data_IF_369691408160
#
_entry.id   IF_369691408160
#
_cell.length_a   1.000
_cell.length_b   1.000
_cell.length_c   1.000
_cell.angle_alpha   90.00
_cell.angle_beta   90.00
_cell.angle_gamma   90.00
#
_symmetry.space_group_name_H-M   'P 1'
#
loop_
_entity.id
_entity.type
_entity.pdbx_description
1 polymer ?
#
# COMPACT_ATOMS: atom_id res chain seq x y z
N UNK A 1 -13.40 20.01 -35.39
CA UNK A 1 -13.35 19.20 -34.34
C UNK A 1 -13.20 20.91 -33.26
N UNK A 2 -13.35 21.33 -32.49
CA UNK A 2 -12.79 22.26 -32.10
C UNK A 2 -12.37 22.25 -30.43
N UNK A 3 -10.95 21.95 -29.94
CA UNK A 3 -10.46 21.71 -29.08
C UNK A 3 -10.79 22.84 -28.03
N UNK A 4 -11.30 22.60 -26.70
CA UNK A 4 -12.31 23.62 -25.83
C UNK A 4 -10.65 24.72 -24.86
N UNK A 5 -9.95 24.89 -25.38
CA UNK A 5 -9.41 25.80 -24.95
C UNK A 5 -9.70 27.00 -24.52
N UNK A 6 -9.59 27.15 -23.02
CA UNK A 6 -9.91 27.73 -22.01
C UNK A 6 -8.87 28.41 -22.06
N UNK A 7 -9.51 30.21 -22.17
CA UNK A 7 -8.20 31.07 -22.35
C UNK A 7 -7.88 31.33 -20.66
N UNK A 8 -6.78 31.92 -20.90
CA UNK A 8 -6.34 32.67 -19.57
C UNK A 8 -6.88 33.53 -18.50
N UNK A 9 -7.77 34.44 -19.52
CA UNK A 9 -8.78 35.32 -19.12
C UNK A 9 -10.23 34.24 -17.95
N UNK A 10 -10.25 33.32 -18.45
CA UNK A 10 -11.13 32.23 -18.43
C UNK A 10 -10.76 31.40 -17.17
N UNK A 11 -9.83 30.87 -16.83
CA UNK A 11 -8.95 30.46 -15.66
C UNK A 11 -8.79 31.73 -14.50
N UNK A 12 -8.13 32.65 -14.77
CA UNK A 12 -8.33 34.06 -14.09
C UNK A 12 -9.66 34.09 -13.29
N UNK A 13 -10.95 34.45 -13.97
CA UNK A 13 -12.41 34.53 -13.41
C UNK A 13 -12.46 33.53 -12.68
N UNK A 14 -12.39 32.17 -13.23
CA UNK A 14 -13.04 31.10 -12.22
C UNK A 14 -12.05 31.01 -11.16
N UNK A 15 -10.87 31.17 -10.96
CA UNK A 15 -9.93 31.38 -9.52
C UNK A 15 -10.99 32.25 -8.53
N UNK A 16 -10.72 33.47 -9.24
CA UNK A 16 -11.76 34.82 -8.42
C UNK A 16 -12.62 34.43 -7.91
N UNK A 17 -13.91 33.76 -8.73
CA UNK A 17 -14.91 33.08 -8.44
C UNK A 17 -15.00 31.89 -7.69
N UNK A 18 -13.78 31.47 -7.53
CA UNK A 18 -13.79 30.28 -6.28
C UNK A 18 -13.32 30.74 -5.14
N UNK A 19 -12.97 32.16 -4.84
CA UNK A 19 -12.46 32.85 -3.55
C UNK A 19 -11.02 33.00 -3.50
N UNK A 20 -10.26 32.44 -4.74
CA UNK A 20 -8.47 32.48 -5.11
C UNK A 20 -8.20 34.08 -5.69
N UNK A 21 -6.79 34.33 -5.60
CA UNK A 21 -6.44 35.80 -6.09
C UNK A 21 -5.75 35.40 -7.40
N UNK A 22 -5.81 35.49 -8.70
CA UNK A 22 -5.51 35.25 -9.87
C UNK A 22 -4.57 36.93 -9.76
N UNK A 23 -4.55 37.74 -8.92
CA UNK A 23 -4.11 38.77 -9.87
C UNK A 23 -5.61 39.66 -10.70
N UNK A 24 -5.24 40.44 -11.53
CA UNK A 24 -6.03 41.28 -12.81
C UNK A 24 -6.60 39.56 -13.56
N UNK A 25 -7.99 40.27 -14.38
CA UNK A 25 -8.21 39.03 -15.36
C UNK A 25 -8.15 39.66 -16.46
N UNK A 26 -6.74 39.59 -17.11
CA UNK A 26 -6.27 40.60 -18.05
C UNK A 26 -5.69 39.29 -19.07
N UNK A 27 -5.64 38.08 -18.88
CA UNK A 27 -4.86 36.96 -19.91
C UNK A 27 -3.84 36.92 -20.16
N UNK A 28 -3.06 37.33 -18.77
CA UNK A 28 -1.57 37.44 -18.72
C UNK A 28 -1.47 36.24 -17.31
N UNK A 29 -0.57 35.20 -17.75
CA UNK A 29 0.00 34.14 -16.65
C UNK A 29 1.06 35.00 -16.20
N UNK A 30 0.70 35.67 -14.94
CA UNK A 30 1.65 35.69 -13.85
C UNK A 30 2.09 35.07 -12.83
N UNK A 31 2.77 35.34 -11.87
CA UNK A 31 2.85 35.09 -10.65
C UNK A 31 1.84 34.60 -9.14
N UNK A 32 0.71 35.46 -9.52
CA UNK A 32 -0.14 35.62 -8.72
C UNK A 32 -1.29 34.65 -9.60
N UNK A 33 -1.52 34.67 -10.73
CA UNK A 33 -2.21 33.37 -11.27
C UNK A 33 -1.43 31.80 -11.28
N UNK A 34 -0.26 31.80 -11.41
CA UNK A 34 -0.30 30.40 -11.24
C UNK A 34 0.13 30.31 -9.16
N UNK A 35 -0.01 30.99 -8.41
CA UNK A 35 0.11 30.38 -7.14
C UNK A 35 -1.45 30.38 -6.43
N UNK A 36 -2.22 31.12 -7.25
CA UNK A 36 -3.97 31.37 -7.15
C UNK A 36 -4.59 30.05 -7.58
N UNK A 37 -3.62 29.28 -8.88
CA UNK A 37 -4.06 28.07 -8.97
C UNK A 37 -3.35 26.56 -8.39
N UNK A 38 -2.07 26.83 -8.22
CA UNK A 38 -1.78 25.86 -7.04
C UNK A 38 -2.34 26.02 -5.68
N UNK A 39 -2.56 26.94 -5.14
CA UNK A 39 -3.69 27.02 -3.92
C UNK A 39 -5.15 26.41 -4.10
N UNK A 40 -5.36 26.92 -5.45
CA UNK A 40 -7.26 26.18 -5.77
C UNK A 40 -7.01 25.01 -6.08
N UNK A 41 -5.64 23.95 -6.72
CA UNK A 41 -5.20 22.61 -6.50
C UNK A 41 -5.18 22.34 -5.18
N UNK A 42 -4.20 22.39 -4.41
CA UNK A 42 -3.87 21.94 -3.58
C UNK A 42 -5.68 21.68 -2.49
N UNK A 43 -6.22 22.73 -2.41
CA UNK A 43 -7.72 23.37 -1.88
C UNK A 43 -9.09 21.64 -2.20
N UNK A 44 -8.88 21.95 -3.60
CA UNK A 44 -9.34 20.93 -4.30
C UNK A 44 -8.62 19.61 -4.11
N UNK A 45 -7.48 19.48 -4.17
CA UNK A 45 -7.03 17.86 -3.33
C UNK A 45 -7.23 17.75 -2.12
N UNK A 46 -7.16 18.81 -1.33
CA UNK A 46 -8.53 18.22 0.55
C UNK A 46 -9.32 18.31 0.22
N UNK A 47 -10.29 18.74 -0.70
CA UNK A 47 -12.06 18.80 -0.52
C UNK A 47 -12.46 17.45 -1.47
N UNK A 48 -11.27 16.76 -2.05
CA UNK A 48 -11.70 15.61 -2.99
C UNK A 48 -12.06 14.50 -1.94
N UNK A 49 -13.16 13.99 -1.99
CA UNK A 49 -13.71 12.58 -1.17
C UNK A 49 -12.76 12.07 -1.21
N UNK A 50 -12.03 11.01 0.11
CA UNK A 50 -10.90 9.83 -0.81
C UNK A 50 -11.65 8.83 -1.08
N UNK A 51 -11.32 8.08 -1.69
CA UNK A 51 -12.06 6.84 -2.30
C UNK A 51 -11.83 5.86 -1.15
N UNK A 52 -12.79 5.23 -0.99
CA UNK A 52 -12.56 4.11 -0.13
C UNK A 52 -11.61 2.76 0.12
N UNK A 53 -11.41 2.40 1.21
CA UNK A 53 -10.10 2.07 0.93
C UNK A 53 -10.14 0.21 1.89
N UNK A 54 -10.06 -0.76 1.50
CA UNK A 54 -10.07 -2.31 2.04
C UNK A 54 -9.32 -2.48 3.70
N UNK A 55 -10.23 -2.76 4.49
CA UNK A 55 -9.88 -2.91 5.86
C UNK A 55 -9.42 -1.51 6.53
N UNK A 56 -9.84 -0.84 6.10
CA UNK A 56 -10.08 1.09 6.60
C UNK A 56 -11.08 1.41 7.62
N UNK A 57 -11.53 0.41 7.66
CA UNK A 57 -12.68 0.72 8.72
C UNK A 57 -11.86 -0.23 10.52
N UNK A 58 -10.30 -0.74 10.64
CA UNK A 58 -10.39 -1.09 10.99
C UNK A 58 -9.23 -0.51 11.60
N UNK A 59 -8.27 1.12 11.08
CA UNK A 59 -7.48 1.77 11.38
C UNK A 59 -8.26 3.17 11.38
N UNK A 60 -7.35 3.81 11.97
CA UNK A 60 -7.77 5.41 12.23
C UNK A 60 -7.24 6.13 10.71
N UNK A 61 -7.48 7.45 10.72
CA UNK A 61 -8.05 7.96 9.45
C UNK A 61 -6.26 8.65 8.79
N UNK A 62 -5.74 8.71 10.22
CA UNK A 62 -4.33 9.07 9.79
C UNK A 62 -3.47 7.73 9.35
N UNK A 63 -3.24 6.90 10.00
CA UNK A 63 -2.88 5.68 9.17
C UNK A 63 -3.48 5.39 8.01
N UNK A 64 -5.05 5.61 7.55
CA UNK A 64 -5.62 5.66 5.90
C UNK A 64 -4.78 6.11 5.08
N UNK A 65 -4.80 7.78 5.53
CA UNK A 65 -3.91 8.94 5.16
C UNK A 65 -2.37 8.40 4.68
N UNK A 66 -1.40 7.72 5.55
CA UNK A 66 -0.05 7.27 5.54
C UNK A 66 -0.19 6.25 4.69
N UNK A 67 -1.15 5.42 4.35
CA UNK A 67 -0.58 4.26 3.60
C UNK A 67 -1.12 4.84 2.30
N UNK A 68 -2.04 5.45 2.04
CA UNK A 68 -2.23 5.94 0.71
C UNK A 68 -0.58 6.77 -0.09
N UNK A 69 -0.47 7.50 1.15
CA UNK A 69 1.13 8.48 0.61
C UNK A 69 2.18 7.16 0.48
N UNK A 70 2.01 6.38 1.35
CA UNK A 70 2.91 5.25 0.42
C UNK A 70 3.00 4.74 -0.29
N UNK A 71 1.60 4.55 -0.46
CA UNK A 71 0.94 3.56 -1.80
C UNK A 71 1.59 4.39 -3.27
N UNK A 72 1.09 5.99 -3.09
CA UNK A 72 1.55 6.36 -4.02
C UNK A 72 3.11 6.64 -4.38
N UNK A 73 4.00 7.03 -3.56
CA UNK A 73 5.14 6.89 -3.49
C UNK A 73 6.10 5.76 -3.84
N UNK A 74 5.43 4.62 -3.67
CA UNK A 74 5.99 3.30 -4.22
C UNK A 74 5.33 2.60 -5.49
N UNK A 75 4.50 3.23 -5.92
CA UNK A 75 3.46 2.92 -7.48
C UNK A 75 2.85 1.88 -7.26
N UNK A 76 2.23 1.53 -6.36
CA UNK A 76 1.26 0.66 -6.03
C UNK A 76 -0.39 1.00 -5.07
N UNK A 77 -0.86 -0.32 -5.26
CA UNK A 77 -2.44 0.04 -4.79
C UNK A 77 -2.01 0.14 -3.15
N UNK A 78 -3.22 0.96 -2.51
CA UNK A 78 -3.06 1.00 -1.10
C UNK A 78 -4.50 -0.30 -0.54
N UNK A 79 -5.32 -0.94 -1.03
CA UNK A 79 -5.66 -1.60 -0.91
C UNK A 79 -4.73 -2.92 -0.86
N UNK A 80 -3.61 -2.76 -1.24
CA UNK A 80 -2.77 -4.32 -1.77
C UNK A 80 -1.99 -4.07 -0.35
N UNK A 81 -1.72 -3.46 -0.25
CA UNK A 81 -0.58 -2.77 1.25
C UNK A 81 -1.68 -3.46 2.37
N UNK A 82 -2.99 -2.84 2.24
CA UNK A 82 -4.54 -3.09 3.73
C UNK A 82 -4.26 -4.54 3.31
N UNK A 83 -4.03 -5.60 2.86
CA UNK A 83 -4.34 -7.24 2.83
C UNK A 83 -3.26 -7.55 2.80
N UNK A 84 -2.33 -7.65 2.23
CA UNK A 84 -0.71 -7.56 3.15
C UNK A 84 -0.89 -7.71 4.72
N UNK A 85 -0.67 -6.26 4.88
CA UNK A 85 -0.61 -6.20 6.72
C UNK A 85 -1.86 -6.94 7.42
N UNK A 86 -2.94 -7.20 6.76
CA UNK A 86 -4.48 -7.93 7.32
C UNK A 86 -3.88 -9.42 7.53
N UNK A 87 -3.18 -9.85 6.64
CA UNK A 87 -2.88 -11.18 6.41
C UNK A 87 -1.67 -11.60 7.59
N UNK A 88 -0.37 -10.57 7.26
CA UNK A 88 0.84 -10.83 8.27
C UNK A 88 0.31 -10.59 9.59
N UNK A 89 -0.83 -9.72 10.28
CA UNK A 89 -1.00 -9.40 11.41
C UNK A 89 -2.10 -10.39 11.72
N UNK A 90 -2.92 -10.75 11.26
CA UNK A 90 -4.14 -11.87 11.50
C UNK A 90 -5.32 -11.12 11.71
N UNK A 91 -5.37 -10.03 10.96
CA UNK A 91 -6.51 -8.48 10.83
C UNK A 91 -6.21 -7.79 11.80
N UNK A 92 -5.40 -7.63 12.69
CA UNK A 92 -5.08 -7.14 13.91
C UNK A 92 -4.25 -5.50 13.19
N UNK A 93 -4.16 -5.42 12.52
CA UNK A 93 -2.91 -4.32 12.47
C UNK A 93 -2.06 -3.93 13.34
N UNK A 94 -2.01 -4.84 14.42
CA UNK A 94 -0.77 -4.66 15.51
C UNK A 94 0.89 -4.32 14.80
N UNK A 95 0.81 -3.17 15.43
CA UNK A 95 2.76 -3.47 15.13
C UNK A 95 3.45 -5.06 16.21
N UNK A 96 2.63 -5.07 17.48
CA UNK A 96 3.16 -5.99 17.61
C UNK A 96 3.26 -7.99 17.80
N UNK A 97 2.26 -8.38 16.59
CA UNK A 97 1.81 -9.19 16.35
C UNK A 97 3.34 -9.87 16.19
N UNK A 98 3.70 -11.46 16.79
CA UNK A 98 5.17 -11.73 16.43
C UNK A 98 4.16 -12.93 16.34
N UNK A 99 5.07 -14.35 15.50
CA UNK A 99 5.05 -15.07 14.69
C UNK A 99 4.97 -16.01 15.85
N UNK A 100 3.93 -16.98 15.73
CA UNK A 100 4.14 -18.00 16.68
C UNK A 100 4.24 -19.48 16.19
N UNK A 101 5.45 -19.68 15.69
CA UNK A 101 6.41 -20.87 15.09
C UNK A 101 7.44 -20.17 15.02
N UNK A 102 7.79 -19.11 16.10
CA UNK A 102 9.44 -18.74 16.42
C UNK A 102 10.13 -18.04 15.70
N UNK A 103 9.78 -17.19 14.72
CA UNK A 103 10.70 -17.09 13.76
C UNK A 103 11.17 -15.64 14.20
N UNK A 104 10.56 -15.48 15.03
CA UNK A 104 10.82 -13.71 15.53
C UNK A 104 10.66 -12.57 14.94
N UNK A 105 9.89 -13.01 13.32
CA UNK A 105 8.95 -11.93 12.72
C UNK A 105 7.72 -11.26 13.37
N UNK A 106 7.66 -10.11 12.89
CA UNK A 106 6.72 -9.18 14.01
C UNK A 106 6.26 -7.71 13.16
N UNK A 107 5.11 -7.69 13.49
CA UNK A 107 4.68 -5.95 12.78
C UNK A 107 3.24 -6.61 12.02
N UNK A 108 3.58 -5.32 11.32
CA UNK A 108 2.68 -5.57 10.17
C UNK A 108 2.74 -5.54 9.06
N UNK A 109 4.30 -6.12 8.57
CA UNK A 109 4.23 -6.74 7.48
C UNK A 109 5.33 -8.22 7.73
N UNK A 110 4.87 -8.73 9.51
CA UNK A 110 6.40 -9.47 9.86
C UNK A 110 7.58 -9.34 9.54
N UNK A 111 8.16 -8.41 9.43
CA UNK A 111 9.75 -8.29 9.82
C UNK A 111 10.57 -9.32 10.23
N UNK A 112 11.10 -10.06 9.47
CA UNK A 112 12.52 -10.75 9.72
C UNK A 112 13.62 -10.00 11.17
N UNK A 113 13.92 -11.09 12.06
CA UNK A 113 14.95 -9.91 12.64
C UNK A 113 16.18 -9.50 11.85
N UNK A 114 16.97 -10.39 11.22
CA UNK A 114 17.73 -9.80 9.73
C UNK A 114 17.07 -7.94 9.34
N UNK A 115 16.20 -8.63 8.57
CA UNK A 115 15.62 -7.31 8.00
C UNK A 115 15.34 -6.32 8.99
N UNK A 116 14.67 -5.88 10.09
CA UNK A 116 14.87 -5.46 11.19
C UNK A 116 15.55 -4.43 11.60
N UNK A 117 17.09 -5.06 11.18
CA UNK A 117 18.78 -5.04 11.66
C UNK A 117 18.99 -4.53 10.47
N UNK A 118 18.74 -4.52 9.36
CA UNK A 118 19.06 -4.38 7.74
C UNK A 118 18.56 -2.35 7.89
N UNK A 119 17.54 -2.60 8.40
CA UNK A 119 16.80 -1.22 8.15
C UNK A 119 17.04 -0.42 9.57
N UNK A 120 17.78 -0.42 10.55
CA UNK A 120 18.39 0.05 11.39
C UNK A 120 17.53 0.06 12.77
N UNK A 121 16.53 -0.95 13.12
CA UNK A 121 16.18 -0.95 14.08
C UNK A 121 16.25 -2.87 14.78
N UNK A 122 15.45 -2.92 15.47
CA UNK A 122 15.07 -4.36 15.89
C UNK A 122 13.32 -4.55 15.76
N UNK A 123 13.18 -6.19 16.41
CA UNK A 123 11.51 -6.62 15.78
C UNK A 123 10.86 -6.01 17.38
N UNK A 124 11.98 -6.04 18.89
CA UNK A 124 11.70 -5.77 19.52
C UNK A 124 11.11 -3.96 19.49
N UNK A 125 11.77 -3.17 19.25
CA UNK A 125 11.64 -2.13 18.56
C UNK A 125 10.56 -1.60 17.97
N UNK A 126 10.75 -2.56 16.75
CA UNK A 126 9.29 -2.80 16.05
C UNK A 126 8.13 -2.96 16.91
N UNK A 127 8.03 -3.65 17.56
CA UNK A 127 6.75 -3.86 18.73
C UNK A 127 6.50 -2.94 19.47
N UNK A 128 7.32 -2.18 19.70
CA UNK A 128 6.84 -1.10 20.67
C UNK A 128 6.70 0.13 20.18
N UNK A 129 6.43 0.51 18.75
CA UNK A 129 5.94 1.33 18.12
C UNK A 129 4.54 1.13 17.69
N UNK A 130 3.77 2.88 17.86
CA UNK A 130 2.55 2.69 17.27
C UNK A 130 2.76 2.23 15.75
N UNK A 131 1.31 1.79 15.09
CA UNK A 131 0.94 1.05 13.91
C UNK A 131 1.43 2.48 13.10
N UNK A 132 1.49 3.71 13.25
CA UNK A 132 1.47 4.74 12.45
C UNK A 132 2.74 5.32 12.11
N UNK A 133 3.73 4.97 13.03
CA UNK A 133 5.32 4.75 13.17
C UNK A 133 5.75 3.92 12.11
N UNK A 134 5.47 2.50 12.83
CA UNK A 134 5.78 1.36 11.96
C UNK A 134 5.76 1.38 10.72
N UNK A 135 4.59 2.01 9.75
CA UNK A 135 4.93 2.01 8.49
C UNK A 135 5.87 2.82 8.04
N UNK A 136 6.61 3.67 8.96
CA UNK A 136 7.48 4.23 8.03
C UNK A 136 8.65 3.29 7.70
N UNK A 137 8.96 1.96 8.83
CA UNK A 137 9.40 0.39 7.98
C UNK A 137 8.83 0.14 6.96
N UNK A 138 7.47 -0.10 7.11
CA UNK A 138 7.03 -0.75 6.08
C UNK A 138 7.41 -0.14 4.67
N UNK A 139 7.29 1.59 4.38
CA UNK A 139 7.96 1.93 3.30
C UNK A 139 9.36 2.09 3.22
N UNK A 140 10.37 1.91 4.12
CA UNK A 140 11.41 1.66 3.83
C UNK A 140 11.98 -0.03 3.33
N UNK A 141 10.94 -0.72 4.08
CA UNK A 141 10.97 -2.35 3.13
C UNK A 141 10.71 -2.34 1.77
N UNK A 142 9.54 -2.03 1.55
CA UNK A 142 9.49 -1.71 0.18
C UNK A 142 10.13 -0.75 -0.85
N UNK A 143 10.48 -0.26 -0.86
CA UNK A 143 11.31 1.15 -1.29
C UNK A 143 12.23 0.73 -2.62
N UNK A 144 13.29 -0.44 -2.11
CA UNK A 144 13.85 -0.93 -3.39
C UNK A 144 13.05 -1.58 -4.59
N UNK A 145 11.69 -1.91 -3.64
CA UNK A 145 10.86 -2.78 -5.07
C UNK A 145 10.07 -1.76 -5.97
N UNK A 146 10.24 -0.47 -5.44
CA UNK A 146 9.67 0.57 -6.70
C UNK A 146 9.74 0.32 -7.62
N UNK A 147 8.26 0.44 -8.48
CA UNK A 147 8.02 0.49 -10.07
C UNK A 147 8.08 -1.19 -10.02
N UNK A 148 8.12 -2.20 -9.47
CA UNK A 148 8.00 -3.58 -9.73
C UNK A 148 6.77 -4.42 -9.04
N UNK A 149 6.48 -3.58 -7.63
CA UNK A 149 5.14 -3.67 -7.02
C UNK A 149 3.96 -3.47 -7.72
N UNK A 150 3.33 -4.45 -9.08
CA UNK A 150 2.37 -4.14 -9.98
C UNK A 150 0.94 -4.13 -9.38
N UNK A 151 0.97 -5.09 -8.41
CA UNK A 151 -0.49 -5.99 -7.91
C UNK A 151 -0.06 -6.47 -6.44
N UNK A 152 -1.63 -7.19 -6.17
CA UNK A 152 -1.28 -7.76 -4.64
C UNK A 152 -0.19 -8.95 -4.75
N UNK A 153 -0.13 -9.39 -5.81
CA UNK A 153 1.06 -10.47 -6.03
C UNK A 153 1.89 -9.90 -6.16
N UNK A 154 2.77 -9.02 -6.42
CA UNK A 154 4.40 -8.68 -6.39
C UNK A 154 4.43 -8.24 -5.13
N UNK A 155 3.19 -7.61 -4.55
CA UNK A 155 3.67 -6.90 -3.11
C UNK A 155 3.79 -8.04 -2.21
N UNK A 156 2.99 -8.91 -1.80
CA UNK A 156 2.94 -9.97 -1.47
C UNK A 156 3.92 -10.87 -1.71
N UNK A 157 4.57 -11.35 -2.63
CA UNK A 157 6.20 -11.72 -3.17
C UNK A 157 7.28 -11.20 -2.67
N UNK A 158 7.12 -9.74 -2.44
CA UNK A 158 8.21 -8.96 -2.00
C UNK A 158 8.32 -9.41 -0.57
N UNK A 159 7.42 -9.67 0.15
CA UNK A 159 7.26 -10.56 1.45
C UNK A 159 7.62 -11.92 1.83
N UNK A 160 6.79 -12.52 1.37
CA UNK A 160 6.87 -14.24 1.03
C UNK A 160 8.31 -14.33 0.46
N UNK A 161 8.62 -14.16 -0.19
CA UNK A 161 9.92 -14.62 -1.38
C UNK A 161 10.01 -13.72 -3.12
N UNK A 162 10.88 -12.90 -2.63
CA UNK A 162 11.01 -12.03 -3.69
C UNK A 162 11.39 -12.36 -5.41
N UNK A 163 11.49 -13.22 -5.16
CA UNK A 163 11.91 -13.76 -6.78
C UNK A 163 11.08 -14.25 -7.46
N UNK A 164 9.52 -14.30 -6.68
CA UNK A 164 8.36 -14.38 -7.07
C UNK A 164 8.19 -13.40 -7.68
N UNK A 165 8.92 -11.99 -7.53
CA UNK A 165 8.21 -10.60 -8.04
C UNK A 165 7.50 -10.76 -9.99
N UNK A 166 7.03 -10.40 -10.20
CA UNK A 166 6.72 -10.25 -11.90
C UNK A 166 6.51 -11.59 -12.15
N UNK A 167 6.66 -12.51 -11.96
CA UNK A 167 6.25 -14.19 -12.24
C UNK A 167 4.76 -14.43 -12.63
N UNK A 168 4.68 -15.22 -13.21
CA UNK A 168 3.44 -15.66 -13.30
C UNK A 168 2.62 -16.66 -12.15
N UNK A 169 1.45 -16.82 -11.82
CA UNK A 169 0.58 -17.46 -10.87
C UNK A 169 1.10 -18.94 -10.78
N UNK A 170 1.69 -19.55 -11.87
CA UNK A 170 2.23 -21.11 -12.09
C UNK A 170 3.47 -21.20 -11.73
N UNK A 171 4.41 -20.13 -11.55
CA UNK A 171 5.41 -20.12 -10.96
C UNK A 171 5.71 -21.29 -9.85
N UNK A 172 6.58 -21.90 -9.38
CA UNK A 172 6.74 -22.59 -8.59
C UNK A 172 7.78 -22.03 -7.76
N UNK A 173 7.32 -21.21 -6.24
CA UNK A 173 8.28 -21.06 -5.18
C UNK A 173 9.14 -21.91 -4.72
N UNK A 174 8.23 -22.91 -4.12
CA UNK A 174 8.83 -24.21 -3.68
C UNK A 174 8.14 -25.38 -4.01
N UNK A 175 9.54 -26.77 -3.92
CA UNK A 175 8.87 -27.75 -4.00
C UNK A 175 9.36 -28.93 -3.29
N UNK A 176 8.61 -29.94 -2.76
CA UNK A 176 9.59 -31.12 -2.01
C UNK A 176 11.02 -31.48 -2.54
N UNK A 177 11.44 -31.47 -4.02
CA UNK A 177 12.21 -32.13 -4.29
C UNK A 177 13.69 -30.89 -3.82
N UNK A 178 13.58 -29.81 -4.62
CA UNK A 178 14.44 -28.83 -4.17
C UNK A 178 14.78 -28.26 -3.20
N UNK A 179 13.48 -27.89 -2.67
CA UNK A 179 13.49 -27.10 -1.13
C UNK A 179 12.56 -28.11 -0.30
N UNK A 180 12.85 -29.18 0.09
CA UNK A 180 12.25 -29.79 1.18
C UNK A 180 11.68 -29.47 2.39
N UNK A 181 12.56 -28.45 3.09
CA UNK A 181 12.52 -27.46 4.36
C UNK A 181 11.65 -26.43 4.18
N UNK A 182 11.95 -25.51 3.29
CA UNK A 182 11.17 -24.86 3.19
C UNK A 182 9.69 -25.08 2.47
N UNK A 183 9.69 -26.02 1.68
CA UNK A 183 8.37 -26.96 1.16
C UNK A 183 7.52 -27.12 2.77
N UNK A 184 7.89 -27.81 3.39
CA UNK A 184 7.49 -28.15 4.81
C UNK A 184 6.82 -26.92 5.58
N UNK A 185 7.92 -26.07 5.65
CA UNK A 185 7.15 -24.72 6.90
C UNK A 185 6.20 -24.51 6.20
N UNK A 186 5.68 -24.22 4.67
CA UNK A 186 4.92 -23.33 3.96
C UNK A 186 3.91 -24.40 3.57
N UNK A 187 3.97 -25.54 3.91
CA UNK A 187 3.19 -26.81 3.26
C UNK A 187 1.25 -26.58 3.06
N UNK A 188 0.91 -25.93 4.14
CA UNK A 188 -0.09 -25.42 4.49
C UNK A 188 -0.87 -24.31 3.24
N UNK A 189 0.32 -24.01 2.32
CA UNK A 189 0.14 -23.07 0.98
C UNK A 189 -0.30 -24.14 -0.20
N UNK A 190 0.35 -24.88 -0.20
CA UNK A 190 0.10 -26.27 -1.02
C UNK A 190 -1.36 -26.98 -0.96
N UNK A 191 -2.04 -26.38 -2.40
CA UNK A 191 -3.71 -26.41 -2.22
C UNK A 191 -4.07 -27.63 -2.53
N UNK A 192 -3.75 -27.90 -3.80
CA UNK A 192 -3.78 -29.36 -4.69
C UNK A 192 -3.24 -30.64 -3.94
N UNK A 193 -2.10 -30.16 -2.78
CA UNK A 193 -1.71 -31.45 -2.31
C UNK A 193 -0.64 -31.78 -3.45
N UNK A 194 0.10 -31.48 -4.47
CA UNK A 194 0.82 -32.11 -5.57
C UNK A 194 2.61 -32.33 -5.40
N UNK A 195 2.60 -31.11 -3.95
CA UNK A 195 3.93 -31.22 -3.34
C UNK A 195 4.84 -29.99 -4.01
N UNK A 196 4.37 -28.76 -4.67
CA UNK A 196 4.56 -27.61 -5.05
C UNK A 196 3.91 -26.63 -4.10
N UNK A 197 4.67 -25.54 -4.58
CA UNK A 197 4.18 -24.43 -3.63
C UNK A 197 3.89 -23.13 -4.70
N UNK A 198 2.99 -23.38 -5.40
CA UNK A 198 3.22 -22.02 -6.66
C UNK A 198 2.80 -20.73 -6.07
N UNK A 199 2.95 -19.81 -6.96
CA UNK A 199 2.87 -18.07 -6.43
C UNK A 199 1.38 -18.13 -6.52
N UNK A 200 0.55 -18.61 -7.20
CA UNK A 200 -0.74 -18.48 -7.44
C UNK A 200 -1.45 -19.25 -5.61
N UNK A 201 -0.88 -20.18 -5.18
CA UNK A 201 -1.51 -20.58 -4.23
C UNK A 201 -1.13 -19.91 -3.20
N UNK A 202 -0.03 -19.10 -3.41
CA UNK A 202 0.41 -18.59 -1.78
C UNK A 202 -0.40 -16.99 -1.62
N UNK A 203 -1.19 -17.12 -3.42
CA UNK A 203 -1.71 -15.19 -3.05
C UNK A 203 -3.30 -15.71 -3.54
N UNK A 204 -3.93 -16.97 -3.15
CA UNK A 204 -5.41 -17.33 -3.00
C UNK A 204 -5.94 -16.62 -1.55
N UNK A 205 -4.81 -17.03 -0.67
CA UNK A 205 -5.06 -16.80 0.58
C UNK A 205 -4.95 -15.00 0.94
N UNK A 206 -4.17 -14.32 0.03
CA UNK A 206 -4.12 -12.68 0.38
C UNK A 206 -5.26 -12.16 -0.79
N UNK A 207 -5.09 -12.42 -1.65
CA UNK A 207 -6.48 -12.15 -2.21
C UNK A 207 -8.40 -12.51 -1.82
N UNK A 208 -8.24 -13.19 -0.92
CA UNK A 208 -9.23 -13.59 -0.02
C UNK A 208 -9.84 -12.55 1.08
N UNK A 209 -8.26 -12.10 1.89
CA UNK A 209 -8.41 -11.13 2.81
C UNK A 209 -8.74 -9.64 1.85
N UNK A 210 -8.31 -9.55 0.96
CA UNK A 210 -8.33 -8.25 -0.04
C UNK A 210 -10.21 -8.24 -0.16
N UNK A 211 -10.57 -9.27 -0.65
CA UNK A 211 -12.11 -9.56 -0.81
C UNK A 211 -12.72 -9.36 0.57
N UNK A 212 -12.31 -9.59 1.55
CA UNK A 212 -12.81 -9.90 2.99
C UNK A 212 -12.77 -8.00 3.43
N UNK A 213 -11.32 -7.43 3.07
CA UNK A 213 -11.50 -5.87 3.48
C UNK A 213 -12.56 -5.50 2.77
N UNK A 214 -13.19 -5.70 1.95
CA UNK A 214 -14.33 -4.49 0.64
C UNK A 214 -15.62 -4.90 1.11
N UNK A 215 -15.48 -5.65 2.21
CA UNK A 215 -16.96 -5.90 2.87
C UNK A 215 -17.60 -5.13 3.96
N UNK A 216 -18.56 -4.96 3.79
CA UNK A 216 -18.81 -3.80 4.99
C UNK A 216 -18.69 -4.31 6.44
N UNK A 217 -18.39 -3.48 7.32
CA UNK A 217 -18.02 -3.38 8.23
C UNK A 217 -15.97 -3.62 8.39
N UNK A 218 -15.76 -4.05 7.10
CA UNK A 218 -14.07 -3.90 7.30
C UNK A 218 -13.53 -2.43 6.19
N UNK A 219 -14.50 -2.25 5.15
CA UNK A 219 -14.67 -0.91 4.42
C UNK A 219 -14.30 0.20 4.78
N UNK A 220 -13.63 0.91 4.81
CA UNK A 220 -14.03 2.30 5.04
C UNK A 220 -14.63 2.93 3.28
N UNK A 221 -15.50 3.84 3.88
CA UNK A 221 -16.55 4.35 2.38
C UNK A 221 -15.81 5.19 1.93
N UNK A 222 -15.26 5.81 2.58
CA UNK A 222 -14.39 7.41 1.71
C UNK A 222 -14.55 8.59 2.67
N UNK A 223 -14.09 9.27 2.36
CA UNK A 223 -14.76 11.14 3.10
C UNK A 223 -14.95 12.08 2.26
#
# INVERSE_FOLDING_TARGET
MHENLMSIRVVQQKLRDAGFDPGAVDGLWGHRTAAALDAALNAARSSRPDPPMAWGARVSAEFRGKVRAIASRLGTDADDLMACMAWETGRTFSPAVRNRAGSGATGLIQFMPATARGLGTTTDALAKMTALQQLDYVERYFAPYRGRLRNLGDLYMAILWPAGIGKADSYVLWDRPDRPTTYRQNAGIDINRDGRITRGEALAKVSGLLAEGRRPGNLWPGR
#
